data_IF_370482347078
#
_entry.id   IF_370482347078
#
_cell.length_a   1.000
_cell.length_b   1.000
_cell.length_c   1.000
_cell.angle_alpha   90.00
_cell.angle_beta   90.00
_cell.angle_gamma   90.00
#
_symmetry.space_group_name_H-M   'P 1'
#
loop_
_entity.id
_entity.type
_entity.pdbx_description
1 polymer ?
#
# COMPACT_ATOMS: atom_id res chain seq x y z
N UNK A 1 21.11 10.32 -20.51
CA UNK A 1 19.98 11.09 -20.73
C UNK A 1 19.28 12.10 -19.56
N UNK A 2 19.50 13.79 -19.34
CA UNK A 2 19.34 13.96 -17.83
C UNK A 2 17.41 14.28 -17.47
N UNK A 3 16.92 13.01 -16.72
CA UNK A 3 15.73 12.54 -16.76
C UNK A 3 15.39 13.76 -15.78
N UNK A 4 16.22 14.70 -15.06
CA UNK A 4 15.90 16.40 -14.68
C UNK A 4 14.83 16.82 -15.23
N UNK A 5 14.74 16.94 -16.93
CA UNK A 5 13.89 17.87 -17.50
C UNK A 5 12.75 16.94 -18.39
N UNK A 6 13.24 15.82 -18.25
CA UNK A 6 12.31 14.94 -19.16
C UNK A 6 10.29 14.85 -18.95
N UNK A 7 9.41 15.76 -19.55
CA UNK A 7 8.49 15.87 -19.52
C UNK A 7 7.37 14.92 -19.54
N UNK A 8 8.09 13.92 -19.64
CA UNK A 8 7.60 12.32 -19.64
C UNK A 8 7.13 11.83 -18.01
N UNK A 9 8.50 12.01 -16.79
CA UNK A 9 8.46 11.99 -15.89
C UNK A 9 7.63 12.41 -15.24
N UNK A 10 7.25 14.38 -15.28
CA UNK A 10 6.46 14.74 -14.56
C UNK A 10 4.80 14.54 -14.78
N UNK A 11 4.48 13.92 -15.96
CA UNK A 11 3.12 13.37 -16.41
C UNK A 11 3.05 12.14 -15.51
N UNK A 12 4.00 11.30 -15.82
CA UNK A 12 4.01 9.77 -15.01
C UNK A 12 4.05 10.21 -13.44
N UNK A 13 4.20 10.82 -12.94
CA UNK A 13 4.68 10.75 -11.03
C UNK A 13 3.27 11.58 -11.28
N UNK A 14 2.28 12.48 -11.91
CA UNK A 14 1.35 12.47 -11.69
C UNK A 14 -0.24 12.25 -11.68
N UNK A 15 0.23 11.17 -13.10
CA UNK A 15 -0.83 10.31 -12.80
C UNK A 15 -0.98 9.10 -12.24
N UNK A 16 -0.03 8.63 -12.16
CA UNK A 16 0.70 7.31 -11.07
C UNK A 16 0.48 7.45 -9.82
N UNK A 17 0.41 8.66 -9.40
CA UNK A 17 0.48 8.88 -7.92
C UNK A 17 -1.39 9.90 -7.66
N UNK A 18 -1.35 10.63 -8.65
CA UNK A 18 -2.91 11.06 -7.95
C UNK A 18 -4.08 9.76 -8.59
N UNK A 19 -3.79 9.30 -9.82
CA UNK A 19 -5.05 8.18 -10.50
C UNK A 19 -4.87 6.78 -9.71
N UNK A 20 -3.44 6.16 -8.94
CA UNK A 20 -3.52 4.91 -8.80
C UNK A 20 -3.72 5.16 -6.76
N UNK A 21 -3.69 6.58 -6.60
CA UNK A 21 -4.20 6.40 -4.67
C UNK A 21 -5.47 6.89 -5.04
N UNK A 22 -6.56 7.46 -5.91
CA UNK A 22 -8.00 7.47 -6.44
C UNK A 22 -8.58 6.31 -6.33
N UNK A 23 -8.22 5.39 -7.41
CA UNK A 23 -8.74 4.37 -7.96
C UNK A 23 -8.66 2.88 -6.72
N UNK A 24 -8.32 3.05 -5.39
CA UNK A 24 -8.12 1.86 -4.54
C UNK A 24 -9.72 2.30 -3.83
N UNK A 25 -10.34 2.43 -3.75
CA UNK A 25 -11.53 3.25 -3.11
C UNK A 25 -12.53 1.24 -2.86
N UNK A 26 -11.82 0.22 -3.41
CA UNK A 26 -12.65 -0.84 -3.38
C UNK A 26 -12.00 -1.75 -2.29
N UNK A 27 -10.39 -0.80 -1.47
CA UNK A 27 -10.22 -1.45 -0.23
C UNK A 27 -10.93 -1.42 0.78
N UNK A 28 -11.33 0.22 0.73
CA UNK A 28 -12.24 0.70 2.16
C UNK A 28 -13.49 0.91 2.10
N UNK A 29 -13.97 0.65 3.23
CA UNK A 29 -15.60 0.98 3.89
C UNK A 29 -16.20 2.35 2.92
N UNK A 30 -17.20 2.49 2.56
CA UNK A 30 -17.85 3.75 2.62
C UNK A 30 -17.42 5.08 3.34
N UNK A 31 -17.38 4.79 4.54
CA UNK A 31 -17.53 5.79 5.56
C UNK A 31 -15.08 6.21 5.88
N UNK A 32 -14.68 5.00 5.61
CA UNK A 32 -13.80 5.22 5.86
C UNK A 32 -13.21 5.82 4.29
N UNK A 33 -13.92 5.72 3.10
CA UNK A 33 -13.51 6.56 1.89
C UNK A 33 -13.63 7.85 2.28
N UNK A 34 -14.31 8.94 2.72
CA UNK A 34 -14.73 10.31 2.89
C UNK A 34 -13.63 10.34 3.99
N UNK A 35 -13.37 9.61 5.24
CA UNK A 35 -12.38 10.38 5.46
C UNK A 35 -10.93 10.08 5.21
N UNK A 36 -10.48 9.01 4.49
CA UNK A 36 -9.51 8.90 3.27
C UNK A 36 -9.13 9.96 2.50
N UNK A 37 -10.46 10.44 1.66
CA UNK A 37 -10.48 11.36 0.55
C UNK A 37 -9.91 12.87 1.10
N UNK A 38 -10.65 13.08 2.68
CA UNK A 38 -10.36 14.30 3.65
C UNK A 38 -8.50 14.58 3.76
N UNK A 39 -8.49 13.14 4.53
CA UNK A 39 -6.99 12.87 5.08
C UNK A 39 -5.77 13.07 3.82
N UNK A 40 -6.11 12.62 2.48
CA UNK A 40 -5.62 12.44 1.47
C UNK A 40 -4.78 14.09 0.99
N UNK A 41 -6.52 14.47 0.52
CA UNK A 41 -6.58 15.90 0.15
C UNK A 41 -5.36 17.14 0.96
N UNK A 42 -5.83 17.15 2.42
CA UNK A 42 -5.13 17.59 3.51
C UNK A 42 -3.32 17.40 3.10
N UNK A 43 -3.08 16.27 3.23
CA UNK A 43 -1.75 15.57 2.68
C UNK A 43 -1.20 16.12 1.32
N UNK A 44 -2.10 16.19 0.31
CA UNK A 44 -1.75 16.71 -0.98
C UNK A 44 -1.55 18.24 -1.05
N UNK A 45 -1.90 18.52 -0.27
CA UNK A 45 -1.92 20.31 -0.35
C UNK A 45 -0.63 20.74 0.03
N UNK A 46 0.49 19.71 0.58
CA UNK A 46 2.01 19.51 1.19
C UNK A 46 2.65 20.04 -0.58
N UNK A 47 2.01 19.26 -1.94
CA UNK A 47 2.77 18.86 -2.79
C UNK A 47 1.48 19.85 -4.01
N UNK A 48 1.01 20.51 -3.50
CA UNK A 48 -0.32 21.37 -4.06
C UNK A 48 0.80 21.98 -5.70
N UNK A 49 1.94 22.32 -5.46
CA UNK A 49 2.92 22.95 -6.26
C UNK A 49 3.52 21.78 -7.17
N UNK A 50 3.72 21.07 -8.50
CA UNK A 50 3.64 20.28 -9.09
C UNK A 50 5.34 19.62 -9.02
N UNK A 51 6.17 21.24 -9.02
CA UNK A 51 7.43 21.00 -8.32
C UNK A 51 8.28 20.74 -7.39
N UNK A 52 7.46 20.73 -6.01
CA UNK A 52 7.41 20.57 -4.98
C UNK A 52 7.85 18.90 -4.48
N UNK A 53 7.16 18.21 -4.66
CA UNK A 53 7.08 16.64 -5.08
C UNK A 53 8.65 16.55 -5.29
N UNK A 54 9.16 17.14 -6.88
CA UNK A 54 9.71 16.69 -7.78
C UNK A 54 10.98 17.28 -6.95
N UNK A 55 11.07 18.42 -6.69
CA UNK A 55 12.28 19.16 -5.79
C UNK A 55 12.42 18.17 -4.36
N UNK A 56 11.80 17.76 -3.47
CA UNK A 56 11.89 16.91 -2.43
C UNK A 56 12.37 15.64 -2.99
N UNK A 57 11.98 14.80 -4.10
CA UNK A 57 12.67 13.61 -5.14
C UNK A 57 14.20 14.31 -5.57
N UNK A 58 14.20 15.33 -5.40
CA UNK A 58 15.85 15.96 -5.94
C UNK A 58 16.53 16.44 -5.01
N UNK A 59 16.27 16.49 -3.96
CA UNK A 59 17.08 17.11 -2.60
C UNK A 59 17.65 16.15 -1.92
N UNK A 60 16.93 14.97 -2.09
CA UNK A 60 17.42 13.53 -0.98
C UNK A 60 18.42 12.76 -1.70
N UNK A 61 18.78 13.40 -3.09
CA UNK A 61 19.62 12.93 -3.99
C UNK A 61 21.50 13.47 -3.47
N UNK A 62 21.50 13.93 -2.68
CA UNK A 62 22.71 14.03 -1.90
C UNK A 62 23.93 13.00 -2.08
N UNK A 63 24.56 13.15 -3.49
CA UNK A 63 26.30 13.17 -4.04
C UNK A 63 26.43 11.59 -4.25
N UNK A 64 25.28 10.56 -3.46
CA UNK A 64 25.32 9.48 -3.42
C UNK A 64 23.94 8.80 -3.43
N UNK A 65 23.27 9.11 -4.47
CA UNK A 65 21.70 8.76 -4.67
C UNK A 65 21.90 7.53 -5.18
N UNK A 66 21.69 6.86 -4.06
CA UNK A 66 21.58 4.74 -3.95
C UNK A 66 20.97 4.43 -5.16
N UNK A 67 21.60 3.56 -5.95
CA UNK A 67 21.61 2.64 -7.37
C UNK A 67 19.84 2.35 -7.13
N UNK A 68 19.26 2.42 -6.00
CA UNK A 68 17.90 1.64 -5.59
C UNK A 68 16.94 3.19 -6.02
N UNK A 69 17.16 4.01 -5.52
CA UNK A 69 16.65 5.19 -6.11
C UNK A 69 15.77 5.53 -7.72
N UNK A 70 16.72 5.09 -8.62
CA UNK A 70 16.73 4.88 -9.98
C UNK A 70 16.14 3.49 -10.53
N UNK A 71 16.58 2.25 -10.20
CA UNK A 71 15.88 1.03 -9.95
C UNK A 71 13.97 1.24 -9.54
N UNK A 72 14.13 1.34 -8.75
CA UNK A 72 12.61 1.74 -8.00
C UNK A 72 11.83 2.21 -9.04
N UNK A 73 12.42 3.90 -9.64
CA UNK A 73 11.96 4.67 -10.64
C UNK A 73 11.37 4.13 -11.91
N UNK A 74 12.76 2.96 -12.41
CA UNK A 74 12.32 2.69 -13.54
C UNK A 74 11.92 1.54 -13.64
N UNK A 75 11.57 0.97 -12.36
CA UNK A 75 10.54 -0.19 -12.28
C UNK A 75 8.91 0.76 -12.04
N UNK A 76 8.96 1.35 -11.58
CA UNK A 76 7.68 2.47 -11.36
C UNK A 76 7.18 2.87 -13.30
N UNK A 77 8.22 3.39 -13.35
CA UNK A 77 7.81 3.66 -15.49
C UNK A 77 7.68 2.92 -16.32
N UNK A 78 8.45 1.53 -16.49
CA UNK A 78 7.91 0.40 -16.81
C UNK A 78 6.79 -0.11 -16.47
N UNK A 79 6.26 -0.35 -15.81
CA UNK A 79 5.26 -1.07 -15.24
C UNK A 79 3.83 -0.87 -15.35
N UNK A 80 3.88 1.09 -15.47
CA UNK A 80 3.07 1.79 -15.45
C UNK A 80 2.96 2.45 -16.89
N UNK A 81 3.67 2.22 -17.52
CA UNK A 81 3.59 2.74 -19.03
C UNK A 81 3.11 1.41 -19.90
N UNK A 82 3.99 -0.12 -19.74
CA UNK A 82 3.71 -1.33 -20.41
C UNK A 82 2.33 -2.28 -19.69
N UNK A 83 1.61 -1.79 -18.34
CA UNK A 83 0.68 -3.02 -17.66
C UNK A 83 -0.32 -2.30 -17.53
N UNK A 84 -0.16 -1.15 -18.06
CA UNK A 84 -1.35 -0.02 -17.16
C UNK A 84 -1.55 -0.16 -15.67
N UNK A 85 -2.81 0.36 -15.56
CA UNK A 85 -2.84 0.89 -13.64
C UNK A 85 -3.15 -0.35 -12.96
N UNK A 86 -2.39 -1.35 -13.59
CA UNK A 86 -2.65 -2.65 -11.97
C UNK A 86 -2.17 -1.96 -11.04
N UNK A 87 -2.85 -2.38 -10.00
CA UNK A 87 -2.91 -2.03 -8.30
C UNK A 87 -2.57 -3.11 -8.07
N UNK A 88 -1.22 -3.44 -7.89
CA UNK A 88 -0.79 -4.54 -7.58
C UNK A 88 -0.23 -4.34 -5.75
N UNK A 89 0.64 -5.75 -4.79
CA UNK A 89 0.89 -5.39 -4.28
C UNK A 89 2.46 -4.60 -4.08
N UNK A 90 3.17 -5.24 -5.33
CA UNK A 90 4.68 -4.73 -5.84
C UNK A 90 4.70 -3.08 -6.14
N UNK A 91 3.36 -2.81 -7.06
CA UNK A 91 3.42 -1.37 -7.07
C UNK A 91 3.17 -0.27 -6.11
N UNK A 92 2.67 -1.22 -4.75
CA UNK A 92 2.06 -0.42 -3.82
C UNK A 92 3.84 -0.26 -3.03
N UNK A 93 4.63 -1.59 -2.76
CA UNK A 93 5.68 -2.11 -2.14
C UNK A 93 6.60 -0.81 -3.13
N UNK A 94 6.16 -0.46 -4.04
CA UNK A 94 7.51 -0.01 -5.04
C UNK A 94 7.06 2.10 -4.66
N UNK A 95 5.94 2.36 -4.69
CA UNK A 95 5.12 3.74 -3.88
C UNK A 95 5.83 4.23 -2.51
N UNK A 96 5.51 2.74 -1.77
CA UNK A 96 6.35 2.86 -0.03
C UNK A 96 7.75 3.39 -0.50
N UNK A 97 8.61 2.90 -1.18
CA UNK A 97 9.39 3.06 -1.00
C UNK A 97 10.17 4.48 -1.54
N UNK A 98 9.88 4.95 -2.35
CA UNK A 98 9.50 6.60 -2.86
C UNK A 98 9.05 7.38 -2.08
N UNK A 99 8.07 7.40 -1.48
CA UNK A 99 7.53 8.09 -0.34
C UNK A 99 8.91 8.04 0.95
N UNK A 100 9.06 6.99 1.49
CA UNK A 100 10.08 6.64 2.50
C UNK A 100 11.43 7.81 1.90
N UNK A 101 12.00 7.39 1.01
CA UNK A 101 13.11 8.70 0.13
C UNK A 101 13.37 10.03 0.25
N UNK A 102 11.73 10.68 -0.20
CA UNK A 102 11.02 11.77 0.14
C UNK A 102 10.93 11.98 1.80
N UNK A 103 10.88 10.92 2.64
CA UNK A 103 10.63 11.45 3.85
C UNK A 103 9.11 11.72 4.83
N UNK A 104 8.44 10.91 3.89
CA UNK A 104 6.86 11.16 3.86
C UNK A 104 6.56 9.77 3.79
N UNK A 105 6.74 9.86 5.75
CA UNK A 105 6.19 8.49 6.39
C UNK A 105 4.78 8.24 5.96
N UNK A 106 3.68 9.39 6.26
CA UNK A 106 2.73 9.32 6.40
C UNK A 106 2.10 8.98 4.93
N UNK A 107 2.37 8.81 3.74
CA UNK A 107 1.99 8.31 2.57
C UNK A 107 2.48 6.92 2.52
N UNK A 108 3.58 6.84 2.89
CA UNK A 108 4.62 5.48 2.77
C UNK A 108 3.73 4.40 4.01
N UNK A 109 3.04 4.83 4.95
CA UNK A 109 2.38 3.65 5.74
C UNK A 109 0.90 3.66 5.19
N UNK A 110 0.76 4.75 4.14
CA UNK A 110 -0.57 3.94 3.74
C UNK A 110 -0.67 3.17 2.28
N UNK A 111 0.71 3.23 1.98
CA UNK A 111 0.79 2.52 0.64
C UNK A 111 1.09 0.99 1.30
N UNK A 112 1.85 1.00 2.61
CA UNK A 112 1.79 -0.26 2.82
C UNK A 112 0.67 -1.47 3.24
N UNK A 113 -0.52 -0.26 4.15
CA UNK A 113 -1.98 -0.70 4.22
C UNK A 113 -2.58 -0.91 2.72
N UNK A 114 -2.40 -0.21 1.90
CA UNK A 114 -2.52 -0.73 0.55
C UNK A 114 -2.23 -1.86 -0.29
N UNK A 115 -0.77 -2.37 0.36
CA UNK A 115 -0.06 -3.46 -0.35
C UNK A 115 -0.50 -4.49 0.69
N UNK A 116 -0.73 -4.76 1.46
CA UNK A 116 -1.05 -5.59 2.66
C UNK A 116 -2.71 -6.55 2.65
N UNK A 117 -3.67 -4.85 2.11
CA UNK A 117 -5.20 -5.44 1.78
C UNK A 117 -4.83 -5.71 0.27
N UNK A 118 -4.06 -4.92 -0.66
CA UNK A 118 -4.19 -6.24 -1.84
C UNK A 118 -3.89 -7.69 -1.71
N UNK A 119 -3.07 -7.64 -1.41
CA UNK A 119 -2.51 -9.24 -1.27
C UNK A 119 -3.59 -9.88 -0.18
N UNK A 120 -4.68 -9.53 0.41
CA UNK A 120 -5.19 -10.15 0.96
C UNK A 120 -6.33 -10.77 -0.13
N UNK A 121 -6.95 -9.49 -0.67
CA UNK A 121 -7.62 -9.72 -1.93
C UNK A 121 -7.23 -10.71 -2.64
N UNK A 122 -5.76 -10.61 -3.09
CA UNK A 122 -5.40 -11.43 -3.97
C UNK A 122 -5.34 -12.98 -3.91
N UNK A 123 -5.02 -13.20 -2.35
CA UNK A 123 -5.27 -14.66 -1.45
C UNK A 123 -6.62 -15.11 -2.09
N UNK A 124 -7.31 -14.50 -1.48
CA UNK A 124 -9.33 -14.56 -1.69
C UNK A 124 -9.39 -15.03 -2.99
N UNK A 125 -9.29 -13.93 -3.63
CA UNK A 125 -9.51 -14.33 -5.51
C UNK A 125 -8.90 -15.55 -5.81
N UNK A 126 -7.45 -16.03 -6.21
CA UNK A 126 -6.56 -17.13 -6.03
C UNK A 126 -7.13 -18.37 -5.88
N UNK A 127 -7.89 -18.48 -4.40
CA UNK A 127 -7.67 -19.43 -3.73
C UNK A 127 -9.48 -19.48 -3.84
N UNK A 128 -10.00 -18.89 -4.50
CA UNK A 128 -11.78 -18.95 -5.06
C UNK A 128 -12.47 -19.28 -3.64
N UNK A 129 -11.85 -18.44 -2.82
CA UNK A 129 -12.72 -18.32 -1.59
C UNK A 129 -14.33 -17.37 -1.26
N UNK A 130 -15.00 -17.77 -1.48
CA UNK A 130 -16.40 -16.82 -1.26
C UNK A 130 -16.42 -16.15 0.29
N UNK A 131 -15.61 -15.44 0.29
CA UNK A 131 -15.66 -14.26 1.98
C UNK A 131 -15.47 -12.95 0.68
N UNK A 132 -16.48 -12.06 1.52
CA UNK A 132 -16.41 -10.99 1.34
C UNK A 132 -15.64 -9.87 2.30
N UNK A 133 -15.00 -9.05 2.75
CA UNK A 133 -14.39 -7.89 3.50
C UNK A 133 -14.41 -6.61 3.34
N UNK A 134 -15.99 -6.03 4.25
CA UNK A 134 -16.23 -4.62 3.88
C UNK A 134 -15.41 -3.95 4.66
N UNK A 135 -14.76 -4.42 5.92
CA UNK A 135 -13.82 -3.36 6.81
C UNK A 135 -12.41 -3.36 6.56
N UNK A 136 -11.30 -2.67 7.61
CA UNK A 136 -10.62 -3.34 7.81
C UNK A 136 -10.46 -4.52 9.24
N UNK A 137 -11.46 -4.04 9.88
CA UNK A 137 -11.68 -5.41 10.76
C UNK A 137 -12.12 -6.59 10.65
N UNK A 138 -12.77 -6.74 9.17
CA UNK A 138 -13.04 -7.88 8.60
C UNK A 138 -11.92 -8.29 8.09
N UNK A 139 -11.19 -7.55 7.62
CA UNK A 139 -9.85 -7.88 7.34
C UNK A 139 -8.78 -8.60 8.23
N UNK A 140 -8.63 -7.97 9.59
CA UNK A 140 -7.93 -8.37 11.28
C UNK A 140 -8.56 -9.92 11.14
N UNK A 141 -9.78 -9.93 11.12
CA UNK A 141 -10.45 -11.39 11.94
C UNK A 141 -10.46 -12.06 10.85
N UNK A 142 -10.47 -12.22 9.28
CA UNK A 142 -10.03 -13.17 8.54
C UNK A 142 -8.86 -13.51 8.20
N UNK A 143 -7.93 -12.56 8.37
CA UNK A 143 -6.02 -13.31 9.09
C UNK A 143 -6.03 -13.83 10.23
N UNK A 144 -6.94 -13.29 11.60
CA UNK A 144 -6.67 -13.97 12.42
C UNK A 144 -7.13 -15.81 12.13
N UNK A 145 -8.38 -15.49 12.05
CA UNK A 145 -8.88 -16.87 11.43
C UNK A 145 -7.75 -17.81 10.63
N UNK A 146 -7.74 -17.21 9.38
CA UNK A 146 -6.22 -18.10 8.79
C UNK A 146 -5.26 -18.37 9.22
N UNK A 147 -4.68 -17.60 10.43
CA UNK A 147 -3.49 -18.22 11.53
C UNK A 147 -3.50 -16.92 11.82
N UNK A 148 -3.05 -17.41 13.66
CA UNK A 148 -2.52 -16.35 14.49
C UNK A 148 -1.80 -15.64 14.63
N UNK A 149 -0.49 -16.25 13.63
CA UNK A 149 0.98 -15.61 13.77
C UNK A 149 0.70 -14.65 12.39
N UNK A 150 -0.24 -15.02 11.38
CA UNK A 150 -0.35 -14.14 10.02
C UNK A 150 -1.31 -13.03 10.76
N UNK A 151 -1.94 -13.10 11.67
CA UNK A 151 -3.25 -12.22 12.27
C UNK A 151 -2.48 -10.77 12.88
N UNK A 152 -1.20 -11.71 13.85
CA UNK A 152 -0.33 -10.49 14.54
C UNK A 152 0.55 -9.80 13.98
N UNK A 153 1.34 -10.38 12.65
CA UNK A 153 1.86 -9.63 11.65
C UNK A 153 0.80 -8.57 10.92
N UNK A 154 -0.35 -8.58 10.22
CA UNK A 154 -1.04 -8.07 10.04
C UNK A 154 -1.72 -6.71 10.75
N UNK A 155 -1.59 -6.77 12.09
CA UNK A 155 -1.70 -5.99 12.55
C UNK A 155 -0.42 -4.56 12.87
N UNK A 156 0.41 -4.82 12.05
CA UNK A 156 1.13 -4.12 12.02
C UNK A 156 1.02 -3.08 10.93
N UNK A 157 0.24 -3.24 9.69
CA UNK A 157 -0.33 -2.79 8.89
C UNK A 157 -1.66 -1.82 8.88
N UNK A 158 -1.96 -2.23 10.13
CA UNK A 158 -3.39 -1.74 10.25
C UNK A 158 -2.64 -0.47 11.48
N UNK A 159 -1.59 -0.87 12.02
CA UNK A 159 -0.81 0.51 12.95
C UNK A 159 -0.27 1.36 11.56
N UNK A 160 -0.13 0.92 10.44
CA UNK A 160 0.08 1.95 9.70
C UNK A 160 -0.41 2.63 9.00
N UNK A 161 -2.12 1.59 8.64
CA UNK A 161 -3.04 2.77 8.19
C UNK A 161 -3.61 3.98 9.32
N UNK A 162 -3.49 3.24 10.80
CA UNK A 162 -4.05 4.42 11.56
C UNK A 162 -3.01 5.18 11.93
N UNK A 163 -1.59 5.60 11.24
CA UNK A 163 -0.58 6.76 11.42
C UNK A 163 -0.78 7.48 10.19
N UNK A 164 -1.46 6.80 9.16
CA UNK A 164 -1.93 7.60 8.07
C UNK A 164 -2.77 8.70 8.16
N UNK A 165 -3.62 8.43 8.94
CA UNK A 165 -5.28 9.65 9.67
C UNK A 165 -4.06 10.34 10.84
N UNK A 166 -2.76 9.79 11.54
CA UNK A 166 -2.68 10.25 13.31
C UNK A 166 -1.31 10.90 12.62
N UNK A 167 -0.50 10.85 11.24
CA UNK A 167 0.46 11.25 11.33
C UNK A 167 1.69 10.75 12.28
N UNK A 168 2.13 9.95 12.78
CA UNK A 168 2.37 9.41 13.95
C UNK A 168 3.78 8.34 13.67
N UNK A 169 3.88 8.37 12.29
CA UNK A 169 4.99 6.93 12.29
C UNK A 169 6.22 7.94 12.42
N UNK A 170 7.67 7.05 12.72
CA UNK A 170 8.98 7.29 12.12
C UNK A 170 9.41 6.78 11.45
N UNK A 171 10.43 7.01 10.32
CA UNK A 171 11.46 6.47 10.06
C UNK A 171 11.49 5.41 10.16
N UNK A 172 12.30 4.53 10.98
CA UNK A 172 12.38 3.23 11.84
C UNK A 172 11.04 2.53 11.83
N UNK A 173 9.84 3.26 12.08
CA UNK A 173 8.66 1.99 12.26
C UNK A 173 8.35 1.99 10.37
N UNK A 174 8.63 2.73 9.69
CA UNK A 174 7.87 2.54 8.37
C UNK A 174 8.87 1.57 7.82
N UNK A 175 10.41 1.63 7.75
CA UNK A 175 11.18 1.05 7.81
C UNK A 175 10.50 -0.83 7.88
N UNK A 176 10.70 -0.53 9.43
CA UNK A 176 10.40 -2.47 9.57
C UNK A 176 9.25 -2.90 8.60
N UNK A 177 8.37 -2.01 8.95
CA UNK A 177 6.44 -2.44 8.19
C UNK A 177 6.81 -2.22 6.58
N UNK A 178 7.93 -2.13 5.95
CA UNK A 178 7.75 -2.12 4.67
C UNK A 178 8.84 -3.40 4.39
N UNK A 179 9.33 -3.87 5.23
CA UNK A 179 10.38 -5.27 5.05
C UNK A 179 8.98 -6.16 5.22
N UNK A 180 8.26 -6.12 6.15
CA UNK A 180 7.11 -7.00 6.91
C UNK A 180 6.19 -7.34 5.89
N UNK A 181 5.91 -6.12 5.30
CA UNK A 181 4.47 -6.02 4.16
C UNK A 181 5.61 -6.98 2.60
N UNK A 182 6.50 -7.17 2.53
CA UNK A 182 7.27 -7.60 1.37
C UNK A 182 7.42 -9.23 1.66
N UNK A 183 7.22 -9.65 3.13
CA UNK A 183 7.54 -10.55 3.41
C UNK A 183 5.93 -11.76 3.82
N UNK A 184 5.40 -10.93 4.00
CA UNK A 184 3.49 -10.98 4.17
C UNK A 184 3.00 -11.57 2.68
N UNK A 185 3.14 -10.53 1.39
CA UNK A 185 2.82 -11.11 0.40
C UNK A 185 3.27 -12.25 -0.34
N UNK A 186 4.23 -12.46 0.17
CA UNK A 186 5.23 -13.86 -0.23
C UNK A 186 4.47 -15.03 0.39
N UNK A 187 4.28 -14.70 2.03
CA UNK A 187 3.77 -15.72 3.01
C UNK A 187 2.18 -16.14 2.44
N UNK A 188 1.31 -15.37 2.24
CA UNK A 188 0.00 -15.37 1.33
C UNK A 188 0.14 -16.43 0.22
N UNK A 189 0.87 -15.92 -1.06
CA UNK A 189 1.28 -16.43 -2.06
C UNK A 189 1.82 -17.75 -1.68
N UNK A 190 2.50 -18.24 -0.92
CA UNK A 190 2.91 -19.79 -0.46
C UNK A 190 2.22 -20.40 0.47
N UNK A 191 0.89 -19.75 1.01
CA UNK A 191 0.56 -20.13 1.96
C UNK A 191 -0.09 -21.78 1.27
N UNK A 192 -0.75 -23.01 1.92
CA UNK A 192 -1.02 -24.47 1.52
C UNK A 192 -2.78 -24.38 2.77
N UNK A 193 -3.48 -23.42 1.90
CA UNK A 193 -4.76 -23.80 2.65
C UNK A 193 -5.17 -25.06 2.23
N UNK A 194 -5.74 -25.70 3.00
CA UNK A 194 -6.24 -27.07 3.22
C UNK A 194 -8.19 -27.02 3.16
N UNK A 195 -8.86 -27.97 2.36
CA UNK A 195 -9.80 -27.73 2.30
C UNK A 195 -10.98 -27.87 3.64
N UNK A 196 -10.23 -28.09 4.71
CA UNK A 196 -11.08 -27.81 5.63
C UNK A 196 -11.21 -26.27 6.58
N UNK A 197 -9.72 -25.58 6.26
CA UNK A 197 -9.66 -24.47 6.27
C UNK A 197 -9.92 -23.49 5.83
N UNK A 198 -10.02 -23.84 4.32
CA UNK A 198 -10.89 -22.71 3.57
C UNK A 198 -12.62 -22.93 4.09
N UNK A 199 -13.25 -24.16 4.31
CA UNK A 199 -14.65 -24.29 4.81
C UNK A 199 -14.99 -23.47 6.29
N UNK A 200 -13.82 -23.42 7.08
CA UNK A 200 -13.53 -22.58 8.38
C UNK A 200 -13.67 -20.99 8.05
N UNK A 201 -13.06 -20.66 7.20
CA UNK A 201 -13.22 -19.45 6.56
C UNK A 201 -13.98 -18.96 6.09
N UNK A 202 -14.83 -19.64 4.96
CA UNK A 202 -16.37 -19.39 4.11
C UNK A 202 -17.60 -19.64 4.87
N UNK A 203 -17.42 -19.69 6.62
CA UNK A 203 -18.69 -19.84 7.01
C UNK A 203 -18.76 -18.61 8.45
N UNK A 204 -17.51 -17.76 8.56
CA UNK A 204 -17.45 -17.23 9.20
C UNK A 204 -18.08 -16.14 8.93
N UNK A 205 -17.97 -15.51 7.92
CA UNK A 205 -18.66 -14.28 7.09
C UNK A 205 -18.40 -12.75 7.89
N UNK A 206 -17.21 -12.57 9.00
CA UNK A 206 -16.40 -11.73 9.11
C UNK A 206 -17.31 -10.08 8.82
N UNK A 207 -18.76 -10.07 9.44
CA UNK A 207 -19.05 -9.09 9.55
C UNK A 207 -18.77 -8.62 10.98
N UNK A 208 -18.67 -7.68 11.49
CA UNK A 208 -18.93 -6.91 12.83
C UNK A 208 -20.39 -6.43 12.97
N UNK A 209 -21.17 -7.50 13.28
CA UNK A 209 -22.62 -7.08 13.91
C UNK A 209 -22.75 -7.56 15.12
N UNK A 210 -21.44 -8.03 15.96
CA UNK A 210 -21.32 -8.17 17.28
C UNK A 210 -19.66 -7.49 17.57
N UNK A 211 -19.79 -6.33 17.89
CA UNK A 211 -19.32 -6.20 19.24
C UNK A 211 -19.86 -4.48 20.12
#
# INVERSE_FOLDING_TARGET
MNWRHDPRLKQLLEKATLESLFKNQSIYCNDEVQEMEITLRHVWKKYEKKDTLIEKLMENQGNEAEPLMQESWNSLCEKTMNQGQDHTPENMLTFCKLFRQIGDYQLACEMIWCCASLAVQEFITTRQLKVKLHSQNDKRSFMRALSHEIGNQFAVFEVCHLSFFSNSHKARCVNAAFVEANDFVQQLRTYHLTEEKKNELEKNNFNDDEL
#
